data_IF_206363272655
#
_entry.id   IF_206363272655
#
_cell.length_a   1.000
_cell.length_b   1.000
_cell.length_c   1.000
_cell.angle_alpha   90.00
_cell.angle_beta   90.00
_cell.angle_gamma   90.00
#
_symmetry.space_group_name_H-M   'P 1'
#
loop_
_entity.id
_entity.type
_entity.pdbx_description
1 polymer ?
#
# COMPACT_ATOMS: atom_id res chain seq x y z
N UNK A 1 -50.16 13.66 78.21
CA UNK A 1 -50.29 15.07 77.34
C UNK A 1 -49.47 14.23 76.01
N UNK A 2 -50.02 15.01 75.06
CA UNK A 2 -50.17 15.01 72.83
C UNK A 2 -49.26 13.62 72.84
N UNK A 3 -49.87 12.86 72.64
CA UNK A 3 -49.89 13.13 70.31
C UNK A 3 -49.06 13.68 69.94
N UNK A 4 -48.38 12.58 68.61
CA UNK A 4 -48.57 13.00 67.39
C UNK A 4 -47.88 12.04 66.44
N UNK A 5 -49.20 11.48 65.68
CA UNK A 5 -49.52 10.09 64.81
C UNK A 5 -48.54 10.82 63.29
N UNK A 6 -48.40 9.70 62.76
CA UNK A 6 -48.62 9.44 61.15
C UNK A 6 -47.33 8.61 60.51
N UNK A 7 -47.87 7.58 59.59
CA UNK A 7 -48.77 6.74 59.21
C UNK A 7 -48.10 6.10 57.94
N UNK A 8 -47.97 4.61 58.40
CA UNK A 8 -48.49 3.75 57.15
C UNK A 8 -47.68 3.87 55.24
N UNK A 9 -47.60 2.58 55.07
CA UNK A 9 -47.72 1.78 54.07
C UNK A 9 -47.82 0.29 54.16
N UNK A 10 -48.88 -0.44 54.28
CA UNK A 10 -48.47 -2.15 53.89
C UNK A 10 -48.54 -2.72 53.16
N UNK A 11 -47.94 -3.82 52.86
CA UNK A 11 -48.56 -5.29 51.76
C UNK A 11 -47.96 -5.95 50.97
N UNK A 12 -47.23 -6.73 51.00
CA UNK A 12 -47.21 -8.08 49.98
C UNK A 12 -47.26 -7.13 48.51
N UNK A 13 -45.99 -7.55 47.80
CA UNK A 13 -45.66 -7.98 46.49
C UNK A 13 -45.34 -9.04 45.84
N UNK A 14 -45.67 -9.88 45.49
CA UNK A 14 -45.47 -11.09 44.28
C UNK A 14 -44.60 -10.56 43.12
N UNK A 15 -43.18 -11.66 43.50
CA UNK A 15 -42.31 -11.79 42.03
C UNK A 15 -42.73 -12.07 40.95
N UNK A 16 -43.77 -10.87 40.29
CA UNK A 16 -43.47 -10.55 38.90
C UNK A 16 -41.76 -10.52 38.07
N UNK A 17 -41.80 -11.75 37.20
CA UNK A 17 -40.75 -11.85 36.33
C UNK A 17 -41.19 -10.48 35.21
N UNK A 18 -40.07 -9.73 35.42
CA UNK A 18 -40.09 -8.81 34.24
C UNK A 18 -39.33 -9.40 33.45
N UNK A 19 -39.40 -9.60 32.31
CA UNK A 19 -39.03 -9.86 30.95
C UNK A 19 -38.77 -8.58 30.47
N UNK A 20 -37.01 -8.67 31.02
CA UNK A 20 -36.28 -7.44 29.69
C UNK A 20 -36.62 -7.28 28.39
N UNK A 21 -37.30 -6.60 27.61
CA UNK A 21 -37.37 -6.23 27.00
C UNK A 21 -35.90 -5.77 26.21
N UNK A 22 -34.45 -6.37 25.85
CA UNK A 22 -33.38 -6.19 25.16
C UNK A 22 -33.58 -6.15 24.01
N UNK A 23 -33.48 -4.72 23.51
CA UNK A 23 -33.79 -4.22 22.04
C UNK A 23 -33.02 -4.50 21.52
N UNK A 24 -33.21 -5.25 20.11
CA UNK A 24 -33.05 -5.61 19.16
C UNK A 24 -31.97 -4.51 18.61
N UNK A 25 -30.74 -4.25 18.32
CA UNK A 25 -30.20 -2.90 18.01
C UNK A 25 -28.58 -2.59 18.27
N UNK A 26 -28.00 -3.65 18.31
CA UNK A 26 -26.42 -3.23 17.66
C UNK A 26 -25.84 -4.16 16.69
N UNK A 27 -26.31 -3.70 15.11
CA UNK A 27 -25.48 -3.73 14.36
C UNK A 27 -24.10 -3.94 14.62
N UNK A 28 -23.36 -4.88 14.49
CA UNK A 28 -22.08 -4.53 15.02
C UNK A 28 -22.16 -3.52 13.17
N UNK A 29 -21.89 -2.51 13.24
CA UNK A 29 -21.38 -1.27 12.39
C UNK A 29 -19.82 -2.22 11.58
N UNK A 30 -20.09 -2.74 10.06
CA UNK A 30 -18.67 -3.09 9.76
C UNK A 30 -17.40 -1.80 10.19
N UNK A 31 -16.52 -2.81 10.89
CA UNK A 31 -15.03 -1.47 11.33
C UNK A 31 -14.76 -0.40 10.31
N UNK A 32 -14.46 0.02 10.12
CA UNK A 32 -14.12 0.76 9.09
C UNK A 32 -12.80 0.56 8.63
N UNK A 33 -12.45 -0.09 7.44
CA UNK A 33 -11.08 -0.96 7.26
C UNK A 33 -10.30 0.53 7.04
N UNK A 34 -9.32 0.11 7.78
CA UNK A 34 -7.88 1.34 7.59
C UNK A 34 -6.84 0.61 6.72
N UNK A 35 -6.18 1.46 6.28
CA UNK A 35 -4.82 2.00 5.78
C UNK A 35 -3.65 2.04 5.73
N UNK A 36 -2.85 1.23 5.86
CA UNK A 36 -1.27 1.78 6.37
C UNK A 36 0.17 1.97 5.16
N UNK A 37 0.14 3.11 3.76
CA UNK A 37 0.72 3.23 3.34
C UNK A 37 2.45 3.58 3.15
N UNK A 38 3.42 2.73 3.08
CA UNK A 38 4.54 3.41 2.67
C UNK A 38 5.22 3.61 1.28
N UNK A 39 5.70 4.91 1.44
CA UNK A 39 6.20 4.88 0.19
C UNK A 39 7.62 4.53 0.23
N UNK A 40 8.06 4.52 -0.76
CA UNK A 40 9.27 4.17 -1.37
C UNK A 40 10.28 4.56 -2.54
N UNK A 41 10.70 5.83 -2.12
CA UNK A 41 11.23 6.37 -3.53
C UNK A 41 12.66 6.37 -3.57
N UNK A 42 12.91 6.28 -4.80
CA UNK A 42 14.59 6.42 -5.11
C UNK A 42 15.00 8.09 -5.34
N UNK A 43 15.78 8.62 -4.53
CA UNK A 43 16.45 9.95 -4.28
C UNK A 43 17.17 10.02 -5.60
N UNK A 44 16.11 10.20 -6.76
CA UNK A 44 17.88 10.92 -7.72
C UNK A 44 16.64 11.84 -8.46
N UNK A 45 17.73 12.51 -9.41
CA UNK A 45 16.89 13.16 -10.72
C UNK A 45 16.14 12.84 -11.24
N UNK A 46 16.04 11.71 -11.49
CA UNK A 46 15.43 10.81 -12.30
C UNK A 46 13.76 10.89 -11.96
N UNK A 47 13.73 11.12 -10.77
CA UNK A 47 12.16 11.13 -9.81
C UNK A 47 11.75 12.69 -9.50
N UNK A 48 12.76 13.77 -10.33
CA UNK A 48 12.21 14.89 -9.53
C UNK A 48 10.82 15.38 -9.71
N UNK A 49 10.44 14.99 -10.93
CA UNK A 49 9.07 15.19 -11.53
C UNK A 49 8.02 14.43 -10.89
N UNK A 50 8.19 13.27 -10.28
CA UNK A 50 6.95 12.47 -9.88
C UNK A 50 7.20 12.59 -8.53
N UNK A 51 8.16 13.10 -8.21
CA UNK A 51 8.16 13.49 -6.46
C UNK A 51 7.65 14.59 -6.22
N UNK A 52 7.53 15.78 -7.50
CA UNK A 52 6.45 17.02 -7.08
C UNK A 52 4.92 16.87 -7.33
N UNK A 53 4.89 15.26 -8.21
CA UNK A 53 3.65 15.11 -8.01
C UNK A 53 3.17 14.25 -7.11
N UNK A 54 3.83 14.28 -5.96
CA UNK A 54 4.19 12.85 -5.54
C UNK A 54 2.55 13.48 -4.14
N UNK A 55 2.56 14.68 -3.42
CA UNK A 55 1.63 14.91 -2.43
C UNK A 55 0.11 14.90 -3.11
N UNK A 56 0.09 15.28 -4.34
CA UNK A 56 -1.18 15.53 -4.77
C UNK A 56 -1.74 13.88 -5.35
N UNK A 57 -0.69 13.46 -5.96
CA UNK A 57 -1.03 11.69 -6.19
C UNK A 57 -1.47 10.85 -4.75
N UNK A 58 -1.18 11.42 -3.69
CA UNK A 58 -1.43 10.34 -2.34
C UNK A 58 -2.56 11.33 -1.53
N UNK A 59 -2.72 12.92 -1.89
CA UNK A 59 -4.06 13.17 -1.51
C UNK A 59 -5.35 12.83 -2.16
N UNK A 60 -4.80 12.20 -3.66
CA UNK A 60 -6.15 11.42 -4.61
C UNK A 60 -5.94 10.20 -3.87
N UNK A 61 -5.14 9.33 -3.70
CA UNK A 61 -4.96 8.05 -3.12
C UNK A 61 -5.95 7.86 -1.61
N UNK A 62 -5.81 8.88 -0.99
CA UNK A 62 -6.64 8.60 0.74
C UNK A 62 -7.83 9.52 0.03
N UNK A 63 -8.33 9.93 -0.69
CA UNK A 63 -9.63 10.18 -1.04
C UNK A 63 -10.51 9.45 -1.78
N UNK A 64 -9.45 8.36 -2.90
CA UNK A 64 -10.47 7.26 -3.21
C UNK A 64 -10.25 5.95 -2.36
N UNK A 65 -8.90 5.90 -0.65
CA UNK A 65 -9.35 5.19 -0.11
C UNK A 65 -10.43 5.88 0.66
N UNK A 66 -10.90 6.26 1.19
CA UNK A 66 -11.91 7.32 1.96
C UNK A 66 -13.46 7.12 1.17
N UNK A 67 -13.56 6.85 0.07
CA UNK A 67 -14.80 6.91 -0.99
C UNK A 67 -14.74 4.73 -1.35
N UNK A 68 -13.59 4.05 -0.78
CA UNK A 68 -13.63 2.73 -1.20
C UNK A 68 -13.95 2.41 0.37
N UNK A 69 -14.51 3.16 1.49
CA UNK A 69 -14.99 2.95 2.58
C UNK A 69 -13.41 2.36 4.06
N UNK A 70 -12.35 3.23 3.64
CA UNK A 70 -11.29 2.82 4.52
C UNK A 70 -11.48 4.62 5.24
N UNK A 71 -10.76 4.49 6.03
CA UNK A 71 -10.54 5.60 7.68
C UNK A 71 -9.50 5.29 8.38
N UNK A 72 -9.29 6.62 9.02
CA UNK A 72 -7.68 6.83 9.48
C UNK A 72 -6.49 5.99 8.51
N UNK A 73 -6.41 6.33 7.31
CA UNK A 73 -5.71 5.78 6.51
C UNK A 73 -3.93 6.64 7.28
N UNK A 74 -2.73 6.09 7.40
CA UNK A 74 -1.64 6.87 7.70
C UNK A 74 -0.52 5.99 6.28
N UNK A 75 0.22 7.31 5.85
CA UNK A 75 1.35 7.43 5.00
C UNK A 75 2.85 7.37 6.04
N UNK A 76 3.78 6.14 5.30
CA UNK A 76 5.26 6.49 5.60
C UNK A 76 6.00 7.01 4.44
N UNK A 77 6.93 7.38 4.53
CA UNK A 77 8.04 7.90 2.99
C UNK A 77 9.38 7.32 3.95
N UNK A 78 10.18 6.54 2.97
CA UNK A 78 11.39 6.06 2.52
C UNK A 78 11.90 6.62 1.74
N UNK A 79 13.28 7.12 1.91
CA UNK A 79 14.33 6.93 0.84
C UNK A 79 15.54 6.26 0.59
N UNK A 80 15.94 6.36 -0.35
CA UNK A 80 17.25 5.53 -0.26
C UNK A 80 18.05 5.92 -1.83
N UNK A 81 18.96 5.13 -2.32
CA UNK A 81 19.44 5.63 -3.24
C UNK A 81 20.43 6.57 -4.54
N UNK A 82 20.21 7.21 -3.32
CA UNK A 82 20.91 9.16 -3.57
C UNK A 82 22.82 8.96 -3.90
N UNK A 83 23.08 8.20 -3.70
CA UNK A 83 24.90 7.85 -3.37
C UNK A 83 25.58 8.51 -2.90
N UNK A 84 25.09 9.24 -1.57
CA UNK A 84 26.11 9.71 -0.82
C UNK A 84 25.22 9.82 0.66
N UNK A 85 26.24 10.03 1.10
CA UNK A 85 25.98 10.46 3.37
C UNK A 85 24.70 9.14 3.33
N UNK A 86 24.03 9.34 4.52
CA UNK A 86 23.03 8.84 4.78
C UNK A 86 21.54 7.98 3.75
N UNK A 87 21.44 9.15 2.77
CA UNK A 87 20.92 8.93 1.57
C UNK A 87 20.90 7.96 0.52
N UNK A 88 21.63 7.27 0.43
CA UNK A 88 22.75 6.08 -0.06
C UNK A 88 21.81 4.64 0.53
N UNK A 89 21.23 4.15 1.52
CA UNK A 89 20.78 3.56 1.98
C UNK A 89 19.13 3.70 2.29
N UNK A 90 18.32 3.01 2.63
CA UNK A 90 16.79 3.11 2.96
C UNK A 90 17.18 3.44 4.24
N UNK A 91 16.05 4.80 4.41
CA UNK A 91 16.12 5.32 5.85
C UNK A 91 14.57 6.22 5.35
N UNK A 92 13.85 6.69 6.88
CA UNK A 92 12.56 6.79 7.11
C UNK A 92 12.55 8.71 7.00
N UNK A 93 11.81 8.96 6.32
CA UNK A 93 11.25 10.64 6.15
C UNK A 93 10.32 10.63 6.96
N UNK A 94 10.26 11.43 8.43
CA UNK A 94 9.44 11.04 9.13
C UNK A 94 8.91 12.60 9.04
N UNK A 95 7.54 13.01 8.93
CA UNK A 95 6.82 14.45 9.52
C UNK A 95 6.52 14.69 10.88
N UNK A 96 6.87 15.77 11.30
CA UNK A 96 6.71 16.34 12.62
C UNK A 96 6.82 15.34 13.66
N UNK A 97 8.45 15.07 13.17
CA UNK A 97 9.22 13.86 14.16
C UNK A 97 8.25 12.41 14.42
N UNK A 98 7.37 12.18 13.45
CA UNK A 98 6.16 10.99 13.14
C UNK A 98 6.51 9.57 12.16
N UNK A 99 6.90 8.70 11.89
CA UNK A 99 7.24 8.27 11.15
C UNK A 99 5.90 7.35 9.78
N UNK A 100 4.76 7.36 10.81
CA UNK A 100 3.32 7.60 9.53
C UNK A 100 2.74 9.02 10.06
N UNK A 101 2.31 9.59 9.51
CA UNK A 101 1.90 10.71 9.17
C UNK A 101 0.56 11.02 8.21
N UNK A 102 -0.60 11.77 8.85
CA UNK A 102 -1.60 11.45 7.50
C UNK A 102 -1.31 12.19 5.89
N UNK A 103 -1.86 12.20 5.02
CA UNK A 103 -1.87 12.28 3.54
C UNK A 103 -1.04 13.95 2.84
N UNK A 104 -1.90 14.66 4.04
CA UNK A 104 -1.56 16.52 3.98
C UNK A 104 -0.10 16.44 4.94
N UNK A 105 0.46 16.03 5.36
CA UNK A 105 1.74 16.26 5.64
C UNK A 105 2.96 15.92 5.17
N UNK A 106 2.89 14.81 3.86
CA UNK A 106 3.54 14.70 2.81
C UNK A 106 4.17 15.34 2.98
N UNK A 107 4.02 16.66 2.33
CA UNK A 107 5.11 17.84 2.09
C UNK A 107 6.21 18.05 2.70
N UNK A 108 5.73 17.61 4.31
CA UNK A 108 7.23 18.05 4.80
C UNK A 108 7.99 16.69 5.00
N UNK A 109 7.47 15.52 4.89
CA UNK A 109 8.71 14.16 4.45
C UNK A 109 9.54 14.98 3.34
N UNK A 110 8.96 14.85 2.44
CA UNK A 110 9.70 15.27 0.82
C UNK A 110 10.40 16.44 1.33
N UNK A 111 10.12 17.45 1.82
CA UNK A 111 11.33 18.61 1.75
C UNK A 111 12.37 18.27 1.53
N UNK A 112 12.88 17.51 2.24
CA UNK A 112 14.49 16.77 2.51
C UNK A 112 14.55 15.90 1.69
N UNK A 113 13.84 15.64 0.70
CA UNK A 113 14.88 14.59 -0.11
C UNK A 113 15.79 14.90 -1.35
N UNK A 114 16.94 14.43 -1.40
CA UNK A 114 17.61 14.69 -2.42
C UNK A 114 17.85 14.24 -3.79
N UNK A 115 17.19 15.64 -4.37
CA UNK A 115 16.72 14.78 -6.23
C UNK A 115 17.75 15.30 -6.91
N UNK A 116 18.99 15.85 -6.39
CA UNK A 116 19.71 16.37 -7.16
C UNK A 116 20.79 15.41 -7.76
N UNK A 117 21.90 15.74 -8.74
CA UNK A 117 22.76 14.79 -9.35
C UNK A 117 23.78 14.57 -8.36
N UNK A 118 24.30 13.48 -7.63
CA UNK A 118 25.26 13.48 -6.79
C UNK A 118 26.68 14.37 -7.02
N UNK A 119 26.53 14.85 -6.01
CA UNK A 119 27.96 16.22 -6.15
C UNK A 119 29.66 15.54 -6.64
N UNK A 120 29.60 14.35 -6.20
CA UNK A 120 31.18 14.04 -6.71
C UNK A 120 31.39 12.58 -7.49
N UNK A 121 31.90 13.16 -8.62
CA UNK A 121 32.64 11.73 -9.51
C UNK A 121 33.49 11.23 -9.22
N UNK A 122 33.29 9.99 -8.71
CA UNK A 122 34.05 9.14 -8.80
C UNK A 122 33.84 7.49 -9.36
N UNK A 123 33.98 6.53 -10.53
CA UNK A 123 33.91 5.77 -11.24
C UNK A 123 33.42 4.16 -10.36
N UNK A 124 32.83 4.49 -9.29
CA UNK A 124 31.88 3.72 -8.47
C UNK A 124 30.90 4.30 -8.75
N UNK A 125 30.02 3.10 -9.21
CA UNK A 125 28.34 2.67 -9.48
C UNK A 125 27.94 2.79 -7.80
N UNK A 126 26.76 3.39 -7.54
CA UNK A 126 25.99 3.79 -7.06
C UNK A 126 25.10 2.60 -6.73
N UNK A 127 25.24 1.93 -5.65
CA UNK A 127 23.97 0.49 -5.46
C UNK A 127 23.20 1.06 -4.83
N UNK A 128 21.86 0.90 -5.87
CA UNK A 128 20.72 1.43 -5.42
C UNK A 128 19.33 -0.11 -5.17
N UNK A 129 19.86 -0.49 -4.21
CA UNK A 129 19.48 -1.46 -3.68
C UNK A 129 17.62 -1.65 -3.58
N UNK A 130 16.92 -1.95 -4.37
CA UNK A 130 15.33 -1.97 -4.42
C UNK A 130 14.80 -2.41 -3.35
N UNK A 131 15.86 -3.60 -3.30
CA UNK A 131 15.30 -5.05 -2.47
C UNK A 131 15.70 -4.60 -0.95
N UNK A 132 16.23 -4.29 -0.35
CA UNK A 132 16.32 -3.79 0.51
C UNK A 132 15.56 -2.92 0.96
N UNK A 133 15.84 -1.72 -0.05
CA UNK A 133 14.25 -0.71 0.47
C UNK A 133 13.25 -1.29 0.47
N UNK A 134 12.31 -2.30 -0.22
CA UNK A 134 11.25 -2.82 -0.22
C UNK A 134 11.51 -3.56 1.16
N UNK A 135 12.76 -4.35 1.63
CA UNK A 135 12.37 -4.68 3.39
C UNK A 135 12.14 -4.48 4.38
N UNK A 136 12.85 -2.89 4.23
CA UNK A 136 13.32 -1.56 5.20
C UNK A 136 11.79 -1.82 5.83
N UNK A 137 11.18 -0.95 4.39
CA UNK A 137 9.63 -0.80 4.53
C UNK A 137 8.59 -1.97 5.05
N UNK A 138 8.70 -3.00 4.75
CA UNK A 138 7.83 -4.10 5.21
C UNK A 138 8.51 -4.25 6.94
N UNK A 139 9.50 -4.05 7.36
CA UNK A 139 9.90 -3.92 8.39
C UNK A 139 9.11 -2.72 9.39
N UNK A 140 8.81 -1.52 8.95
CA UNK A 140 7.93 -0.78 9.51
C UNK A 140 6.93 -0.65 10.32
N UNK A 141 6.80 -0.02 11.86
CA UNK A 141 5.40 -0.45 12.40
C UNK A 141 3.96 -0.62 11.86
N UNK A 142 3.45 -1.08 11.28
CA UNK A 142 2.17 -1.25 10.60
C UNK A 142 1.47 -1.99 11.66
N UNK A 143 -0.17 -1.25 11.78
CA UNK A 143 -0.69 -1.63 12.86
C UNK A 143 -1.70 -2.62 12.21
N UNK A 144 -1.83 -3.23 13.54
CA UNK A 144 -2.90 -4.68 13.69
C UNK A 144 -4.27 -4.51 12.54
N UNK A 145 -4.81 -5.22 12.03
CA UNK A 145 -5.75 -5.00 11.57
C UNK A 145 -6.03 -4.37 10.88
N UNK A 146 -5.10 -4.22 10.00
CA UNK A 146 -5.12 -2.74 8.65
C UNK A 146 -4.59 -3.48 7.42
N UNK A 147 -5.26 -2.87 5.86
CA UNK A 147 -4.40 -2.87 4.67
C UNK A 147 -2.95 -2.25 4.83
N UNK A 148 -2.22 -3.31 4.36
CA UNK A 148 -0.97 -2.70 4.27
C UNK A 148 -0.39 -2.81 2.68
N UNK A 149 0.25 -1.93 2.07
CA UNK A 149 0.88 -1.62 0.65
C UNK A 149 1.90 -0.93 1.14
N UNK A 150 2.92 -1.17 0.52
CA UNK A 150 4.04 -0.58 -0.05
C UNK A 150 3.61 0.29 -1.81
N UNK A 151 4.23 1.41 -2.08
CA UNK A 151 4.27 2.13 -3.32
C UNK A 151 6.11 2.32 -3.29
N UNK A 152 6.65 1.62 -4.61
CA UNK A 152 8.15 2.03 -4.83
C UNK A 152 7.60 2.80 -6.20
N UNK A 153 8.34 3.66 -6.19
CA UNK A 153 8.84 5.04 -6.95
C UNK A 153 10.77 4.77 -6.92
N UNK A 154 10.82 3.92 -8.60
CA UNK A 154 12.17 3.81 -8.23
C UNK A 154 12.89 3.94 -9.98
N UNK A 155 13.73 4.22 -10.64
CA UNK A 155 14.49 4.54 -11.99
C UNK A 155 15.54 3.11 -12.35
N UNK A 156 15.94 3.18 -10.88
CA UNK A 156 16.90 1.92 -11.13
C UNK A 156 16.19 0.52 -11.48
N UNK A 157 17.14 -0.51 -12.39
CA UNK A 157 16.75 -1.49 -12.39
C UNK A 157 16.44 -2.17 -11.23
N UNK A 158 15.66 -2.78 -11.26
CA UNK A 158 15.20 -4.12 -10.13
C UNK A 158 16.16 -4.81 -10.03
N UNK A 159 17.19 -5.32 -9.91
CA UNK A 159 17.90 -6.40 -10.26
C UNK A 159 18.75 -7.45 -8.62
N UNK A 160 18.52 -8.70 -9.23
CA UNK A 160 18.49 -9.28 -7.68
C UNK A 160 20.44 -9.24 -7.71
N UNK A 161 21.40 -9.44 -8.42
CA UNK A 161 22.73 -9.15 -8.46
C UNK A 161 23.21 -7.69 -7.69
N UNK A 162 22.04 -6.80 -7.39
CA UNK A 162 22.49 -5.70 -6.68
C UNK A 162 22.61 -5.61 -5.25
N UNK A 163 21.42 -6.64 -4.77
CA UNK A 163 21.02 -7.09 -3.54
C UNK A 163 21.98 -8.19 -3.39
N UNK A 164 21.84 -8.00 -1.41
CA UNK A 164 21.80 -9.21 -0.57
C UNK A 164 20.70 -10.45 -0.74
N UNK A 165 19.69 -9.86 -0.57
CA UNK A 165 18.51 -11.03 -0.95
C UNK A 165 18.00 -11.34 -1.51
N UNK A 166 17.00 -12.74 -2.17
CA UNK A 166 16.66 -13.34 -2.87
C UNK A 166 15.19 -12.72 -3.29
N UNK A 167 14.99 -12.53 -4.45
CA UNK A 167 13.60 -12.70 -5.15
C UNK A 167 12.44 -13.13 -4.36
N UNK A 168 12.48 -14.42 -3.91
CA UNK A 168 11.90 -15.02 -3.30
C UNK A 168 11.90 -14.71 -1.46
N UNK A 169 12.91 -14.24 -0.91
CA UNK A 169 13.04 -14.02 0.29
C UNK A 169 11.85 -12.68 0.56
N UNK A 170 12.16 -11.31 -0.76
CA UNK A 170 10.87 -10.34 -0.56
C UNK A 170 9.99 -10.93 -1.18
N UNK A 171 9.96 -11.90 -2.10
CA UNK A 171 8.40 -12.03 -2.10
C UNK A 171 7.76 -13.08 -1.37
N UNK A 172 8.16 -13.85 -0.51
CA UNK A 172 8.09 -14.56 0.66
C UNK A 172 7.60 -13.73 1.82
N UNK A 173 8.49 -12.44 2.21
CA UNK A 173 8.40 -11.37 3.06
C UNK A 173 6.98 -10.50 2.67
N UNK A 174 6.72 -10.08 1.96
CA UNK A 174 5.36 -9.28 1.40
C UNK A 174 3.86 -10.48 1.59
N UNK A 175 4.10 -11.63 1.29
CA UNK A 175 3.00 -12.24 1.34
C UNK A 175 2.56 -12.63 2.72
N UNK A 176 3.51 -13.17 3.42
CA UNK A 176 3.49 -13.49 4.53
C UNK A 176 3.38 -12.61 5.80
N UNK A 177 3.68 -11.20 5.45
CA UNK A 177 3.28 -9.95 5.95
C UNK A 177 1.44 -9.74 5.53
N UNK A 178 1.37 -10.00 4.68
CA UNK A 178 -0.01 -9.57 3.93
C UNK A 178 0.18 -8.26 3.26
N UNK A 179 1.26 -7.87 2.92
CA UNK A 179 1.34 -6.46 2.28
C UNK A 179 1.48 -6.38 0.68
N UNK A 180 0.72 -5.52 0.11
CA UNK A 180 0.96 -5.29 -1.58
C UNK A 180 1.66 -4.49 -1.99
N UNK A 181 2.24 -4.81 -3.21
CA UNK A 181 3.41 -3.94 -3.48
C UNK A 181 2.93 -3.06 -4.68
N UNK A 182 2.93 -2.03 -5.15
CA UNK A 182 2.87 -1.38 -6.42
C UNK A 182 3.94 -0.56 -6.56
N UNK A 183 4.52 -1.16 -7.84
CA UNK A 183 5.56 -0.40 -8.76
C UNK A 183 5.58 0.57 -9.34
N UNK A 184 6.50 1.68 -9.59
CA UNK A 184 6.26 2.94 -10.14
C UNK A 184 7.45 3.25 -10.77
N UNK A 185 7.76 3.34 -12.41
CA UNK A 185 8.76 3.51 -12.98
C UNK A 185 8.46 4.10 -14.83
N UNK A 186 9.70 4.41 -15.02
CA UNK A 186 9.58 5.30 -16.48
C UNK A 186 9.34 4.11 -17.67
N UNK A 187 9.95 3.09 -17.11
CA UNK A 187 9.73 1.61 -17.71
C UNK A 187 8.41 2.03 -18.85
N UNK A 188 8.10 1.42 -20.24
CA UNK A 188 7.00 1.54 -20.95
C UNK A 188 5.82 0.70 -20.82
N UNK A 189 4.89 0.58 -21.34
CA UNK A 189 3.73 -0.60 -21.30
C UNK A 189 3.55 -0.41 -23.08
N UNK A 190 3.95 -1.85 -23.47
CA UNK A 190 3.59 -2.09 -25.07
C UNK A 190 2.37 -2.84 -24.95
N UNK A 191 2.25 -2.34 -26.35
CA UNK A 191 1.09 -3.35 -26.82
C UNK A 191 1.54 -4.54 -28.26
N UNK A 192 1.78 -5.61 -28.32
CA UNK A 192 1.84 -6.44 -28.75
C UNK A 192 1.28 -6.70 -30.05
N UNK A 193 -0.41 -5.93 -30.86
CA UNK A 193 -0.47 -5.90 -31.35
C UNK A 193 -1.08 -4.58 -32.05
N UNK A 194 -1.01 -3.96 -32.94
CA UNK A 194 -0.66 -2.67 -33.64
C UNK A 194 -2.56 -1.47 -33.46
N UNK A 195 -3.21 -2.23 -33.13
CA UNK A 195 -4.17 -1.92 -33.57
C UNK A 195 -5.02 -0.47 -32.90
N UNK A 196 -4.75 -1.30 -31.49
CA UNK A 196 -4.89 -0.04 -30.19
C UNK A 196 -3.07 0.42 -30.21
N UNK A 197 -2.76 1.75 -30.27
CA UNK A 197 -1.64 2.04 -30.32
C UNK A 197 -2.15 2.14 -28.40
N UNK A 198 -0.62 1.84 -27.75
CA UNK A 198 -0.90 2.13 -26.28
C UNK A 198 -0.83 3.54 -25.64
N UNK A 199 -1.24 4.32 -26.45
CA UNK A 199 -2.32 5.63 -26.20
C UNK A 199 -3.01 5.12 -24.91
N UNK A 200 -3.16 5.91 -23.62
CA UNK A 200 -3.73 5.89 -22.72
C UNK A 200 -3.94 4.47 -21.78
N UNK A 201 -2.49 3.51 -21.69
CA UNK A 201 -2.60 2.56 -20.76
C UNK A 201 -1.82 3.18 -19.92
N UNK A 202 -1.74 3.07 -18.44
CA UNK A 202 -1.20 3.74 -17.35
C UNK A 202 -0.30 3.10 -16.35
N UNK A 203 -1.38 1.79 -16.51
CA UNK A 203 -0.58 0.33 -15.58
C UNK A 203 -1.37 -1.11 -15.84
N UNK A 204 -1.01 -1.52 -15.15
CA UNK A 204 -1.34 -3.30 -15.11
C UNK A 204 -0.84 -3.73 -13.97
N UNK A 205 -2.15 -5.42 -13.59
CA UNK A 205 -1.41 -5.79 -12.98
C UNK A 205 -1.75 -7.49 -13.40
N UNK A 206 -1.60 -8.21 -11.80
CA UNK A 206 -2.04 -9.60 -12.83
C UNK A 206 -3.32 -10.20 -13.18
N UNK A 207 -3.96 -9.58 -13.25
CA UNK A 207 -5.61 -9.45 -13.53
C UNK A 207 -6.05 -8.81 -14.63
N UNK A 208 -5.47 -7.74 -15.13
CA UNK A 208 -6.20 -6.32 -15.44
C UNK A 208 -5.04 -5.74 -16.62
N UNK A 209 -5.13 -4.77 -17.45
CA UNK A 209 -4.62 -3.41 -17.68
C UNK A 209 -5.41 -2.34 -17.58
N UNK A 210 -5.09 -0.92 -16.97
CA UNK A 210 -5.61 0.06 -16.25
C UNK A 210 -5.52 1.22 -17.90
N UNK A 211 -6.36 2.52 -17.85
CA UNK A 211 -5.96 3.40 -18.83
C UNK A 211 -7.54 3.94 -18.69
N UNK A 212 -6.94 4.80 -20.27
CA UNK A 212 -8.21 5.97 -19.78
C UNK A 212 -9.46 5.72 -20.25
N UNK A 213 -10.59 4.29 -20.06
CA UNK A 213 -11.18 4.35 -19.92
C UNK A 213 -12.07 4.15 -18.79
N UNK A 214 -11.12 4.01 -17.36
CA UNK A 214 -10.96 3.41 -16.56
C UNK A 214 -11.28 4.83 -15.69
N UNK A 215 -11.19 6.17 -16.47
CA UNK A 215 -11.12 7.48 -16.00
C UNK A 215 -12.90 7.91 -15.66
N UNK A 216 -13.46 7.51 -16.46
CA UNK A 216 -15.32 8.08 -16.42
C UNK A 216 -15.84 7.16 -15.78
N UNK A 217 -15.45 5.71 -15.69
CA UNK A 217 -16.29 4.53 -14.85
C UNK A 217 -16.13 4.79 -13.34
N UNK A 218 -17.64 4.70 -12.37
CA UNK A 218 -17.71 4.81 -11.50
C UNK A 218 -17.05 3.64 -10.66
N UNK A 219 -16.95 2.61 -11.31
CA UNK A 219 -15.70 1.79 -10.41
C UNK A 219 -14.77 1.11 -11.67
N UNK A 220 -13.59 0.61 -11.22
CA UNK A 220 -12.07 0.80 -11.42
C UNK A 220 -12.07 -1.23 -12.01
N UNK A 221 -12.75 -1.33 -13.36
CA UNK A 221 -13.02 -2.44 -13.84
C UNK A 221 -11.73 -2.77 -14.85
N UNK A 222 -10.98 -2.11 -15.38
CA UNK A 222 -9.58 -2.24 -16.07
C UNK A 222 -10.16 -3.16 -17.55
N UNK A 223 -9.41 -3.40 -18.14
CA UNK A 223 -9.60 -4.38 -19.63
C UNK A 223 -8.56 -5.55 -19.34
N UNK A 224 -9.40 -6.81 -18.95
CA UNK A 224 -8.92 -8.30 -18.44
C UNK A 224 -8.60 -8.92 -20.26
N UNK A 225 -9.58 -8.34 -20.88
CA UNK A 225 -9.13 -8.70 -22.61
C UNK A 225 -7.73 -8.55 -23.05
N UNK A 226 -7.28 -7.17 -22.46
CA UNK A 226 -6.03 -6.82 -22.86
C UNK A 226 -5.03 -7.55 -22.66
N UNK A 227 -5.31 -7.58 -21.49
CA UNK A 227 -3.80 -8.28 -20.04
C UNK A 227 -2.98 -9.13 -21.33
N UNK A 228 -3.08 -10.24 -21.66
CA UNK A 228 -2.86 -10.87 -22.66
C UNK A 228 -1.36 -10.63 -24.01
N UNK A 229 -2.46 -8.85 -24.17
CA UNK A 229 -2.02 -8.35 -25.29
C UNK A 229 -0.84 -7.22 -25.14
N UNK A 230 -0.68 -6.98 -24.01
CA UNK A 230 0.33 -6.34 -22.91
C UNK A 230 1.34 -6.48 -22.60
N UNK A 231 2.97 -6.53 -23.33
CA UNK A 231 3.42 -6.75 -22.47
C UNK A 231 4.50 -5.21 -21.73
N UNK A 232 5.34 -5.77 -20.78
CA UNK A 232 5.96 -4.68 -20.04
C UNK A 232 7.45 -4.99 -20.05
N UNK A 233 8.00 -4.27 -20.06
CA UNK A 233 9.75 -4.04 -19.48
C UNK A 233 9.96 -5.27 -18.35
N UNK A 234 10.94 -6.09 -19.01
CA UNK A 234 11.20 -7.06 -18.15
C UNK A 234 12.35 -6.71 -17.08
N UNK A 235 11.22 -6.73 -15.87
CA UNK A 235 11.76 -6.13 -14.78
C UNK A 235 11.76 -6.85 -13.59
N UNK A 236 12.19 -7.47 -12.26
CA UNK A 236 11.62 -8.40 -11.25
C UNK A 236 11.10 -7.34 -10.64
N UNK A 237 11.19 -6.52 -10.28
CA UNK A 237 9.89 -5.44 -9.40
C UNK A 237 8.74 -5.56 -9.93
N UNK A 238 8.42 -5.57 -10.86
CA UNK A 238 7.28 -5.56 -12.42
C UNK A 238 6.76 -6.62 -11.95
N UNK A 239 7.23 -8.05 -11.97
CA UNK A 239 6.80 -9.64 -11.89
C UNK A 239 6.58 -9.45 -10.23
N UNK A 240 7.25 -9.02 -9.54
CA UNK A 240 7.02 -8.89 -7.53
C UNK A 240 5.85 -8.33 -7.21
N UNK A 241 5.82 -6.63 -8.02
CA UNK A 241 4.53 -6.49 -7.53
C UNK A 241 3.14 -6.96 -8.05
N UNK A 242 2.93 -7.86 -9.50
CA UNK A 242 1.77 -8.79 -9.97
C UNK A 242 2.01 -9.98 -9.30
N UNK A 243 2.90 -10.80 -8.25
CA UNK A 243 2.88 -11.47 -7.84
C UNK A 243 2.40 -11.74 -6.29
N UNK A 244 2.46 -10.26 -5.42
CA UNK A 244 2.09 -10.02 -4.15
C UNK A 244 1.34 -8.78 -4.72
N UNK A 245 -0.22 -9.33 -5.40
CA UNK A 245 -1.23 -8.61 -5.38
C UNK A 245 -1.32 -7.17 -5.81
N UNK A 246 -0.14 -6.12 -5.61
CA UNK A 246 -0.17 -4.63 -6.08
C UNK A 246 -0.08 -4.78 -7.97
N UNK A 247 0.39 -4.09 -8.28
CA UNK A 247 -0.12 -3.16 -9.80
C UNK A 247 1.25 -2.51 -10.31
N UNK A 248 2.14 -2.64 -11.13
CA UNK A 248 2.80 -1.60 -12.26
C UNK A 248 2.03 -0.68 -12.50
N UNK A 249 2.58 0.65 -12.45
CA UNK A 249 2.63 1.63 -13.56
C UNK A 249 3.87 2.56 -13.77
N UNK A 250 3.37 3.07 -15.02
CA UNK A 250 4.60 3.92 -16.03
C UNK A 250 4.57 5.25 -15.57
N UNK A 251 5.06 5.72 -14.68
CA UNK A 251 5.48 7.43 -14.28
C UNK A 251 5.98 8.16 -16.05
N UNK A 252 5.84 7.20 -17.10
CA UNK A 252 5.66 8.44 -17.99
C UNK A 252 4.44 8.77 -18.39
N UNK A 253 3.31 8.28 -18.38
CA UNK A 253 2.36 8.77 -18.56
C UNK A 253 1.46 10.11 -17.43
N UNK A 254 2.46 10.45 -16.22
CA UNK A 254 1.80 10.94 -15.53
C UNK A 254 2.44 12.56 -15.88
N UNK A 255 3.60 12.41 -16.94
CA UNK A 255 4.02 13.71 -17.50
C UNK A 255 3.34 14.02 -18.18
N UNK A 256 2.50 13.23 -19.30
CA UNK A 256 1.67 13.52 -20.11
C UNK A 256 0.12 13.53 -19.77
N UNK A 257 -0.54 12.97 -19.24
CA UNK A 257 -1.91 12.91 -18.73
C UNK A 257 -2.04 12.71 -16.89
N UNK A 258 -1.18 13.66 -16.51
CA UNK A 258 -1.34 12.89 -15.35
C UNK A 258 -2.63 13.54 -14.53
N UNK A 259 -3.58 13.98 -14.43
CA UNK A 259 -4.65 13.92 -14.18
C UNK A 259 -5.37 12.68 -13.84
N UNK A 260 -5.34 12.00 -15.09
CA UNK A 260 -6.23 10.77 -15.48
C UNK A 260 -5.05 9.48 -14.66
N UNK A 261 -3.99 9.86 -15.02
CA UNK A 261 -3.28 8.47 -14.25
C UNK A 261 -3.19 8.82 -13.03
N UNK A 262 -2.78 9.64 -12.31
CA UNK A 262 -3.13 9.66 -10.33
C UNK A 262 -4.55 9.08 -10.34
N UNK A 263 -5.97 9.66 -11.14
CA UNK A 263 -6.98 9.22 -10.89
C UNK A 263 -7.37 7.81 -11.15
N UNK A 264 -6.35 6.93 -11.60
CA UNK A 264 -6.62 5.63 -12.08
C UNK A 264 -5.73 4.75 -11.00
N UNK A 265 -4.45 5.67 -10.80
CA UNK A 265 -3.58 4.66 -10.06
C UNK A 265 -4.05 5.07 -8.76
N UNK A 266 -4.68 5.95 -7.99
CA UNK A 266 -5.20 5.97 -6.68
C UNK A 266 -6.34 5.20 -6.80
N UNK A 267 -7.49 5.01 -7.36
CA UNK A 267 -8.51 3.95 -7.22
C UNK A 267 -7.71 2.64 -7.67
N UNK A 268 -6.71 2.26 -8.21
CA UNK A 268 -5.93 0.76 -8.23
C UNK A 268 -5.46 0.36 -6.71
N UNK A 269 -5.12 1.32 -5.81
CA UNK A 269 -4.21 1.10 -4.42
C UNK A 269 -5.41 0.93 -3.72
N UNK A 270 -6.91 2.20 -3.81
CA UNK A 270 -7.52 1.66 -3.25
C UNK A 270 -8.63 0.51 -3.36
N UNK A 271 -8.25 -0.25 -4.37
CA UNK A 271 -8.95 -1.56 -4.52
C UNK A 271 -7.82 -2.27 -4.41
N UNK A 272 -6.82 -2.17 -3.51
CA UNK A 272 -6.33 -2.94 -2.71
C UNK A 272 -7.33 -3.72 -1.88
N UNK A 273 -6.45 -5.01 -1.49
CA UNK A 273 -7.05 -6.02 -0.58
C UNK A 273 -7.91 -5.33 0.86
N UNK A 274 -9.26 -5.46 0.88
CA UNK A 274 -9.99 -5.49 2.48
C UNK A 274 -9.50 -7.07 2.43
N UNK A 275 -8.66 -7.02 3.63
CA UNK A 275 -7.84 -8.32 4.56
C UNK A 275 -8.96 -9.05 4.44
N UNK A 276 -10.06 -9.09 4.84
CA UNK A 276 -11.20 -10.23 5.11
C UNK A 276 -11.49 -10.81 3.17
N UNK A 277 -11.06 -9.86 2.66
CA UNK A 277 -11.89 -11.06 1.06
C UNK A 277 -10.54 -11.69 0.77
N UNK A 278 -9.57 -11.54 1.58
CA UNK A 278 -8.40 -12.38 0.70
C UNK A 278 -8.17 -13.85 0.93
N UNK A 279 -8.65 -13.74 2.32
CA UNK A 279 -8.98 -15.49 3.04
C UNK A 279 -10.28 -16.46 2.57
N UNK A 280 -11.09 -15.74 1.82
CA UNK A 280 -12.39 -16.62 1.28
C UNK A 280 -13.93 -15.92 2.30
N UNK A 281 -13.44 -14.56 3.18
CA UNK A 281 -14.82 -13.90 3.63
C UNK A 281 -14.24 -13.73 5.03
N UNK A 282 -15.51 -12.66 5.32
CA UNK A 282 -14.86 -12.39 7.13
C UNK A 282 -14.80 -13.36 7.82
N UNK A 283 -15.47 -14.19 7.87
CA UNK A 283 -15.62 -15.39 8.24
C UNK A 283 -14.25 -16.43 8.40
N UNK A 284 -13.16 -16.08 7.23
CA UNK A 284 -12.20 -16.84 7.53
C UNK A 284 -10.87 -15.93 7.32
N UNK A 285 -11.45 -14.71 7.79
CA UNK A 285 -10.50 -13.84 8.42
C UNK A 285 -9.90 -14.05 9.01
N UNK A 286 -8.29 -14.17 9.34
CA UNK A 286 -7.27 -14.72 10.17
C UNK A 286 -5.62 -14.03 9.99
N UNK A 287 -5.76 -13.38 11.55
CA UNK A 287 -4.23 -12.40 11.80
C UNK A 287 -3.94 -12.96 12.94
N UNK A 288 -2.43 -13.27 13.15
CA UNK A 288 -1.56 -13.47 14.36
C UNK A 288 -0.95 -12.48 14.23
N UNK A 289 -0.89 -12.12 15.57
CA UNK A 289 -0.26 -10.85 16.15
C UNK A 289 0.95 -10.95 17.06
N UNK A 290 2.08 -11.26 17.04
CA UNK A 290 3.51 -11.34 17.77
C UNK A 290 3.80 -10.50 18.00
N UNK A 291 4.60 -10.19 19.77
CA UNK A 291 5.30 -9.18 20.29
C UNK A 291 6.55 -9.11 19.75
N UNK A 292 7.40 -8.46 19.27
CA UNK A 292 8.50 -8.32 18.72
C UNK A 292 9.20 -7.20 19.31
N UNK A 293 10.64 -7.24 19.03
CA UNK A 293 11.35 -5.75 19.59
C UNK A 293 12.24 -5.57 18.44
N UNK A 294 11.92 -4.63 17.91
CA UNK A 294 12.59 -3.70 16.99
C UNK A 294 14.03 -3.83 17.38
N UNK A 295 14.79 -3.23 15.94
CA UNK A 295 16.25 -2.98 16.59
C UNK A 295 16.62 -1.76 17.78
N UNK A 296 15.71 -1.00 18.16
CA UNK A 296 15.72 -0.24 19.35
C UNK A 296 15.35 -0.74 20.36
N UNK A 297 14.86 -2.35 20.46
CA UNK A 297 14.18 -2.98 21.59
C UNK A 297 12.81 -2.60 21.89
N UNK A 298 12.39 -1.43 21.48
CA UNK A 298 11.08 -1.40 21.98
C UNK A 298 10.32 -2.72 21.29
N UNK A 299 9.13 -2.93 22.14
CA UNK A 299 8.17 -3.89 21.75
C UNK A 299 7.60 -3.34 20.67
N UNK A 300 7.41 -4.27 19.77
CA UNK A 300 6.85 -4.00 18.33
C UNK A 300 5.36 -4.97 18.14
N UNK A 301 4.79 -4.40 18.15
CA UNK A 301 3.87 -5.44 17.30
C UNK A 301 3.60 -5.59 16.24
N UNK A 302 3.99 -7.49 15.74
CA UNK A 302 3.90 -7.46 14.43
C UNK A 302 2.83 -8.33 14.06
N UNK A 303 1.97 -7.84 13.28
CA UNK A 303 0.34 -8.91 12.59
C UNK A 303 0.74 -9.29 11.43
N UNK A 304 0.71 -10.82 11.23
CA UNK A 304 0.64 -10.98 9.85
C UNK A 304 -0.46 -12.29 10.17
N UNK A 305 -0.89 -12.32 8.29
CA UNK A 305 -1.85 -13.64 7.78
C UNK A 305 -1.56 -14.84 8.75
N UNK A 306 -2.78 -15.64 9.02
CA UNK A 306 -2.32 -16.44 9.72
C UNK A 306 -1.79 -18.12 8.58
N UNK A 307 -2.13 -17.73 7.69
CA UNK A 307 -1.56 -18.71 6.18
C UNK A 307 -0.78 -17.23 5.24
N UNK A 308 0.36 -17.73 5.08
CA UNK A 308 0.80 -16.97 3.91
C UNK A 308 0.05 -15.99 2.52
N UNK A 309 -0.20 -15.29 1.98
CA UNK A 309 -1.08 -15.57 0.82
C UNK A 309 0.05 -16.03 0.18
N UNK A 310 -1.58 -16.17 -1.01
CA UNK A 310 -0.98 -17.17 -2.63
C UNK A 310 -0.36 -16.19 -3.46
N UNK A 311 0.63 -16.48 -3.75
CA UNK A 311 1.09 -15.93 -4.91
C UNK A 311 -0.09 -15.14 -6.26
N UNK A 312 -0.23 -14.24 -6.73
CA UNK A 312 -1.37 -14.22 -8.01
C UNK A 312 -1.24 -14.88 -8.96
N UNK A 313 0.33 -14.94 -9.66
CA UNK A 313 0.57 -15.28 -11.14
C UNK A 313 2.16 -16.40 -10.61
N UNK A 314 2.05 -17.53 -11.46
CA UNK A 314 3.56 -18.09 -10.93
C UNK A 314 4.69 -17.39 -11.63
N UNK A 315 6.17 -17.11 -11.21
CA UNK A 315 6.87 -16.55 -11.31
C UNK A 315 7.35 -17.43 -13.41
N UNK A 316 7.01 -18.38 -13.67
CA UNK A 316 6.70 -19.10 -14.88
C UNK A 316 6.63 -17.99 -15.89
N UNK A 317 5.36 -17.18 -15.76
CA UNK A 317 5.00 -16.19 -16.73
C UNK A 317 5.78 -14.97 -16.90
N UNK A 318 6.83 -14.46 -16.24
CA UNK A 318 7.59 -13.91 -16.45
C UNK A 318 8.83 -13.78 -16.79
N UNK A 319 9.13 -15.45 -16.82
CA UNK A 319 10.89 -15.76 -17.00
C UNK A 319 11.20 -16.64 -18.19
N UNK A 320 10.02 -16.76 -18.96
CA UNK A 320 10.15 -17.31 -20.18
C UNK A 320 10.22 -16.70 -21.43
N UNK A 321 11.35 -17.21 -21.42
CA UNK A 321 12.15 -16.34 -23.19
C UNK A 321 11.43 -16.37 -24.12
N UNK A 322 10.81 -15.48 -24.57
CA UNK A 322 10.57 -15.66 -26.17
C UNK A 322 12.00 -15.05 -26.56
#
# INVERSE_FOLDING_TARGET
>A
LQIAWRGSIPGVAMWRRQRSKYGSGDSCQNPSASMDIVLVVEEDACHADVVRELDNTMRIVDKELLSAGFSNNRFALIGFGHGSGHNSMPHVRTARGSIFFESHNLPLATQKMRLDAPATSHDRPVNKDVFDAIRYASLLPFRANVAKAIIVIACADCKEEQSELSYSDIQTQLLDHGITLHFVSDKRIEVRKSIIKGKGIYGVDADSVYGSKDVSQKMLLGQPDLRPQVAVAKDICIALAQEVHGSFFSSAMLRSDGKNWKTVFARRVAKALKPAKQYGGAEDYCERCECTHGSDVRPQVVCRPCRPLKPKVPLALYTAED
#
